data_IF_207681590116
#
_entry.id   IF_207681590116
#
_cell.length_a   1.000
_cell.length_b   1.000
_cell.length_c   1.000
_cell.angle_alpha   90.00
_cell.angle_beta   90.00
_cell.angle_gamma   90.00
#
_symmetry.space_group_name_H-M   'P 1'
#
loop_
_entity.id
_entity.type
_entity.pdbx_description
1 polymer ?
#
# COMPACT_ATOMS: atom_id res chain seq x y z
N UNK A 1 -0.55 -26.08 7.67
CA UNK A 1 -0.59 -25.65 6.86
C UNK A 1 -1.11 -24.32 7.27
N UNK A 2 -0.27 -22.90 7.42
CA UNK A 2 -0.85 -21.75 7.61
C UNK A 2 -1.85 -21.40 6.70
N UNK A 3 -3.15 -20.57 7.12
CA UNK A 3 -4.27 -20.16 6.15
C UNK A 3 -4.14 -18.62 6.06
N UNK A 4 -3.87 -18.19 4.88
CA UNK A 4 -4.23 -16.68 4.84
C UNK A 4 -5.18 -16.17 3.94
N UNK A 5 -5.70 -15.57 4.23
CA UNK A 5 -6.55 -14.76 3.12
C UNK A 5 -6.22 -13.12 2.75
N UNK A 6 -6.49 -13.05 1.30
CA UNK A 6 -6.33 -11.53 0.77
C UNK A 6 -7.65 -10.75 0.68
N UNK A 7 -7.69 -9.96 0.69
CA UNK A 7 -9.00 -8.74 0.54
C UNK A 7 -8.57 -7.80 -0.12
N UNK A 8 -9.21 -8.09 -1.53
CA UNK A 8 -9.08 -7.29 -2.71
C UNK A 8 -7.96 -8.05 -3.45
N UNK A 9 -8.50 -8.03 -5.06
CA UNK A 9 -7.55 -9.08 -6.17
C UNK A 9 -7.27 -7.74 -6.87
N UNK A 10 -6.83 -6.61 -6.50
CA UNK A 10 -5.90 -5.59 -7.82
C UNK A 10 -4.59 -6.04 -7.83
N UNK A 11 -3.72 -5.02 -8.58
CA UNK A 11 -2.30 -5.21 -8.60
C UNK A 11 -1.68 -5.56 -7.37
N UNK A 12 -2.01 -5.15 -6.21
CA UNK A 12 -1.18 -5.51 -4.82
C UNK A 12 -1.67 -6.96 -4.21
N UNK A 13 -3.20 -6.80 -4.33
CA UNK A 13 -3.61 -8.20 -3.80
C UNK A 13 -3.40 -9.24 -4.03
N UNK A 14 -3.96 -9.19 -5.78
CA UNK A 14 -3.31 -10.14 -6.83
C UNK A 14 -1.88 -10.39 -7.03
N UNK A 15 -1.35 -9.96 -6.59
CA UNK A 15 0.52 -10.16 -6.78
C UNK A 15 0.73 -11.04 -5.47
N UNK A 16 0.31 -10.43 -4.10
CA UNK A 16 0.73 -11.17 -3.01
C UNK A 16 -0.08 -12.68 -2.95
N UNK A 17 -1.32 -13.00 -2.93
CA UNK A 17 -2.06 -13.82 -3.56
C UNK A 17 -1.73 -15.00 -4.46
N UNK A 18 -1.40 -14.46 -5.39
CA UNK A 18 -0.43 -15.38 -6.34
C UNK A 18 0.76 -15.31 -5.90
N UNK A 19 1.60 -14.86 -5.23
CA UNK A 19 2.69 -15.34 -4.80
C UNK A 19 2.90 -16.08 -3.52
N UNK A 20 1.80 -16.12 -2.66
CA UNK A 20 1.90 -16.53 -1.59
C UNK A 20 1.16 -18.12 -1.85
N UNK A 21 0.38 -18.22 -3.09
CA UNK A 21 0.00 -19.53 -3.85
C UNK A 21 0.79 -20.24 -4.61
N UNK A 22 1.93 -19.67 -5.15
CA UNK A 22 2.69 -19.97 -5.85
C UNK A 22 3.88 -20.75 -4.77
N UNK A 23 4.16 -20.18 -3.90
CA UNK A 23 4.80 -20.59 -2.71
C UNK A 23 4.07 -22.32 -1.95
N UNK A 24 3.08 -22.40 -2.14
CA UNK A 24 2.25 -23.41 -1.62
C UNK A 24 1.75 -23.33 -0.23
N UNK A 25 1.72 -21.78 0.31
CA UNK A 25 0.31 -21.37 1.37
C UNK A 25 -0.90 -21.70 0.46
N UNK A 26 -2.12 -22.50 1.36
CA UNK A 26 -2.90 -22.43 1.77
C UNK A 26 -4.28 -20.56 1.80
N UNK A 27 -4.24 -20.30 0.91
CA UNK A 27 -4.67 -18.75 0.17
C UNK A 27 -6.50 -19.13 -0.41
N UNK A 28 -7.06 -17.94 -0.01
CA UNK A 28 -8.48 -17.33 -0.01
C UNK A 28 -8.30 -16.11 -0.71
N UNK A 29 -8.93 -15.75 -1.40
CA UNK A 29 -8.67 -14.38 -2.27
C UNK A 29 -10.51 -13.84 -2.03
N UNK A 30 -10.29 -12.73 -1.13
CA UNK A 30 -12.05 -12.39 -0.93
C UNK A 30 -11.98 -11.32 -1.85
N UNK A 31 -12.91 -11.33 -2.80
CA UNK A 31 -13.34 -10.34 -4.05
C UNK A 31 -14.80 -10.06 -3.66
N UNK A 32 -14.86 -8.64 -4.25
CA UNK A 32 -16.29 -8.71 -5.07
C UNK A 32 -17.18 -9.69 -6.35
N UNK A 33 -17.85 -10.07 -6.43
CA UNK A 33 -18.60 -10.75 -6.91
C UNK A 33 -18.46 -11.09 -8.22
N UNK A 34 -18.56 -9.92 -9.08
CA UNK A 34 -18.04 -9.89 -10.17
C UNK A 34 -16.58 -10.01 -10.79
N UNK A 35 -15.46 -9.81 -9.57
CA UNK A 35 -14.04 -10.12 -9.67
C UNK A 35 -14.17 -11.67 -9.16
N UNK A 36 -14.65 -12.13 -8.53
CA UNK A 36 -14.61 -13.59 -7.75
C UNK A 36 -14.84 -14.16 -9.20
N UNK A 37 -15.84 -13.76 -9.58
CA UNK A 37 -16.30 -14.53 -11.08
C UNK A 37 -15.47 -14.05 -12.38
N UNK A 38 -15.15 -13.35 -12.37
CA UNK A 38 -14.14 -13.02 -13.26
C UNK A 38 -12.65 -14.23 -12.95
N UNK A 39 -12.12 -13.81 -11.74
CA UNK A 39 -11.15 -15.17 -11.62
C UNK A 39 -11.14 -16.20 -11.69
N UNK A 40 -12.70 -16.98 -11.60
CA UNK A 40 -12.94 -18.18 -11.61
C UNK A 40 -13.01 -18.40 -13.19
N UNK A 41 -13.51 -17.69 -14.38
CA UNK A 41 -13.19 -17.88 -15.36
C UNK A 41 -12.12 -17.93 -16.02
N UNK A 42 -10.71 -16.89 -15.55
CA UNK A 42 -9.68 -17.01 -16.37
C UNK A 42 -8.80 -17.78 -15.55
N UNK A 43 -9.74 -18.93 -14.29
CA UNK A 43 -8.63 -20.05 -13.92
C UNK A 43 -7.44 -19.07 -12.66
N UNK A 44 -7.62 -18.26 -11.94
CA UNK A 44 -6.95 -17.62 -11.15
C UNK A 44 -6.09 -16.24 -11.81
N UNK A 45 -4.97 -16.57 -11.47
CA UNK A 45 -3.76 -14.95 -11.52
C UNK A 45 -3.10 -16.04 -12.26
N UNK A 46 -2.92 -14.89 -13.56
CA UNK A 46 -1.71 -14.78 -14.76
C UNK A 46 -0.79 -13.67 -14.25
N UNK A 47 0.66 -13.73 -13.64
CA UNK A 47 1.40 -13.11 -13.39
C UNK A 47 2.69 -13.10 -14.02
N UNK A 48 3.16 -11.99 -14.75
CA UNK A 48 4.76 -11.21 -14.82
C UNK A 48 5.15 -10.52 -14.12
N UNK A 49 6.31 -11.29 -13.88
CA UNK A 49 7.00 -9.99 -12.11
C UNK A 49 8.72 -10.05 -12.43
N UNK A 50 8.50 -8.59 -12.49
CA UNK A 50 10.14 -8.31 -12.62
C UNK A 50 10.90 -9.01 -11.14
N UNK A 51 10.76 -8.70 -10.26
CA UNK A 51 11.03 -8.94 -9.35
C UNK A 51 11.31 -10.40 -9.05
N UNK A 52 10.63 -11.27 -9.47
CA UNK A 52 10.50 -13.13 -8.93
C UNK A 52 11.34 -13.57 -10.09
N UNK A 53 11.43 -12.50 -11.31
CA UNK A 53 12.12 -13.01 -12.84
C UNK A 53 11.32 -14.11 -13.18
N UNK A 54 10.09 -14.00 -13.66
CA UNK A 54 9.09 -14.83 -13.83
C UNK A 54 7.67 -14.51 -14.40
N UNK A 55 7.28 -15.72 -15.08
CA UNK A 55 5.96 -15.45 -15.63
C UNK A 55 4.94 -17.01 -14.86
N UNK A 56 4.00 -16.79 -13.86
CA UNK A 56 3.73 -18.10 -13.73
C UNK A 56 1.58 -17.88 -13.22
N UNK A 57 1.55 -19.05 -13.56
CA UNK A 57 0.18 -18.78 -13.16
C UNK A 57 -0.40 -20.23 -11.68
N UNK A 58 -1.52 -19.08 -10.60
CA UNK A 58 -1.80 -19.62 -9.68
C UNK A 58 -3.15 -19.63 -9.21
N UNK A 59 -3.62 -20.32 -9.13
CA UNK A 59 -4.89 -20.61 -8.14
C UNK A 59 -5.10 -20.69 -6.65
N UNK A 60 -5.09 -19.81 -5.90
CA UNK A 60 -5.79 -19.36 -4.75
C UNK A 60 -7.51 -19.67 -5.19
N UNK A 61 -7.89 -20.14 -3.83
CA UNK A 61 -9.15 -20.35 -3.81
C UNK A 61 -10.43 -18.43 -3.64
N UNK A 62 -10.76 -18.87 -4.78
CA UNK A 62 -11.94 -17.60 -4.60
C UNK A 62 -12.94 -17.85 -4.10
N UNK A 63 -13.30 -16.27 -2.99
CA UNK A 63 -14.57 -16.15 -2.55
C UNK A 63 -15.23 -15.34 -2.01
N UNK A 64 -16.58 -14.58 -2.54
CA UNK A 64 -16.96 -13.46 -2.34
C UNK A 64 -17.25 -12.96 -0.83
N UNK A 65 -17.14 -13.66 0.66
CA UNK A 65 -16.80 -13.43 1.85
C UNK A 65 -15.79 -14.57 2.62
N UNK A 66 -15.04 -14.22 3.53
CA UNK A 66 -14.47 -14.63 4.30
C UNK A 66 -15.40 -14.97 5.66
N UNK A 67 -15.69 -16.27 5.82
CA UNK A 67 -16.58 -16.68 6.62
C UNK A 67 -15.53 -17.89 7.60
N UNK A 68 -14.36 -18.41 7.42
CA UNK A 68 -13.47 -19.24 8.20
C UNK A 68 -12.29 -18.65 8.52
N UNK A 69 -11.69 -18.70 9.97
CA UNK A 69 -10.76 -17.92 10.84
C UNK A 69 -9.61 -18.21 10.10
N UNK A 70 -8.91 -16.95 9.86
CA UNK A 70 -7.26 -17.35 9.32
C UNK A 70 -5.83 -17.00 9.85
N UNK A 71 -5.21 -17.52 9.71
CA UNK A 71 -3.87 -17.02 10.11
C UNK A 71 -3.10 -15.41 10.15
N UNK A 72 -3.70 -14.85 9.22
CA UNK A 72 -3.49 -13.76 8.74
C UNK A 72 -4.61 -13.06 7.43
N UNK A 73 -4.68 -12.11 7.30
CA UNK A 73 -5.71 -11.44 6.64
C UNK A 73 -4.55 -10.57 6.20
N UNK A 74 -4.85 -10.26 4.61
CA UNK A 74 -3.65 -9.64 3.78
C UNK A 74 -4.59 -8.12 3.59
N UNK A 75 -5.22 -6.90 4.19
CA UNK A 75 -5.64 -6.09 3.44
C UNK A 75 -4.93 -5.35 2.44
N UNK A 76 -6.15 -5.53 0.71
CA UNK A 76 -4.87 -4.84 -0.19
C UNK A 76 -6.47 -3.55 -1.37
N UNK A 77 -6.97 -3.63 -0.88
CA UNK A 77 -8.20 -2.36 -1.09
C UNK A 77 -7.59 -1.24 -1.54
N UNK A 78 -8.21 -0.52 -2.47
CA UNK A 78 -7.49 0.99 -2.22
C UNK A 78 -8.74 1.69 -0.83
N UNK A 79 -8.22 2.84 -0.30
CA UNK A 79 -8.65 3.49 1.19
C UNK A 79 -10.23 3.94 0.47
N UNK A 80 -10.44 4.33 -0.46
CA UNK A 80 -12.08 4.21 -0.79
C UNK A 80 -13.14 3.20 -0.82
N UNK A 81 -12.52 2.09 -0.41
CA UNK A 81 -12.98 0.80 -1.33
C UNK A 81 -13.45 -0.36 0.30
N UNK A 82 -12.50 0.10 1.37
CA UNK A 82 -11.88 -0.33 2.16
C UNK A 82 -13.23 -0.78 3.41
N UNK A 83 -14.19 0.38 3.81
CA UNK A 83 -15.53 -0.25 4.35
C UNK A 83 -16.62 -1.18 3.93
N UNK A 84 -16.65 -1.23 2.38
CA UNK A 84 -17.53 -2.21 1.75
C UNK A 84 -16.77 -3.23 1.72
N UNK A 85 -15.46 -3.59 1.50
CA UNK A 85 -14.41 -4.72 1.60
C UNK A 85 -14.66 -5.44 2.74
N UNK A 86 -14.24 -4.78 3.85
CA UNK A 86 -14.56 -5.09 5.00
C UNK A 86 -16.18 -5.73 5.76
N UNK A 87 -16.72 -5.54 4.82
CA UNK A 87 -18.23 -5.90 5.12
C UNK A 87 -18.31 -7.68 4.97
N UNK A 88 -17.24 -7.89 3.97
CA UNK A 88 -17.56 -9.28 3.37
C UNK A 88 -16.25 -10.44 4.47
N UNK A 89 -15.74 -9.64 5.12
CA UNK A 89 -15.25 -10.62 6.68
C UNK A 89 -15.69 -10.56 7.67
N UNK A 90 -16.45 -11.86 7.76
CA UNK A 90 -17.39 -12.30 9.25
C UNK A 90 -16.43 -13.04 9.79
N UNK A 91 -15.08 -13.58 9.81
CA UNK A 91 -14.39 -14.15 10.03
C UNK A 91 -13.95 -13.42 11.00
N UNK A 92 -12.64 -13.41 12.34
CA UNK A 92 -11.69 -13.06 12.79
C UNK A 92 -10.74 -13.21 12.91
N UNK A 93 -9.52 -12.89 12.00
CA UNK A 93 -8.45 -13.57 11.69
C UNK A 93 -7.15 -13.30 12.91
N UNK A 94 -6.47 -14.08 13.13
CA UNK A 94 -5.63 -14.03 13.64
C UNK A 94 -4.01 -12.77 13.80
N UNK A 95 -4.49 -12.46 12.94
CA UNK A 95 -3.57 -11.40 12.00
C UNK A 95 -4.10 -10.26 11.06
N UNK A 96 -4.21 -9.26 11.08
CA UNK A 96 -4.72 -8.13 10.00
C UNK A 96 -3.47 -7.45 9.88
N UNK A 97 -2.46 -7.61 8.51
CA UNK A 97 -1.52 -6.85 7.72
C UNK A 97 -2.17 -6.09 6.66
N UNK A 98 -2.40 -4.61 6.99
CA UNK A 98 -2.51 -3.62 5.65
C UNK A 98 -1.94 -3.21 4.79
N UNK A 99 -2.20 -3.75 3.55
CA UNK A 99 -0.77 -3.28 2.77
C UNK A 99 -1.64 -2.02 1.73
N UNK A 100 -2.19 -1.31 2.35
CA UNK A 100 -2.80 -0.01 1.65
C UNK A 100 -1.88 1.37 1.41
N UNK A 101 -2.24 2.34 0.60
CA UNK A 101 -1.52 3.39 1.53
C UNK A 101 -2.36 4.15 1.82
N UNK A 102 -1.66 5.17 2.45
CA UNK A 102 -2.42 6.11 3.46
C UNK A 102 -1.86 5.67 4.86
N UNK A 103 -2.54 6.32 6.11
CA UNK A 103 -2.36 5.74 7.13
C UNK A 103 -3.88 5.74 7.93
N UNK A 104 -5.06 6.37 7.31
CA UNK A 104 -6.07 6.47 8.76
C UNK A 104 -6.86 4.82 8.08
N UNK A 105 -6.39 4.25 7.82
CA UNK A 105 -6.64 2.53 7.43
C UNK A 105 -6.71 1.90 8.55
N UNK A 106 -5.16 2.49 9.19
CA UNK A 106 -5.45 1.43 10.44
C UNK A 106 -6.25 1.65 11.53
N UNK A 107 -6.92 2.93 12.26
CA UNK A 107 -7.76 3.05 12.82
C UNK A 107 -9.10 2.40 12.27
N UNK A 108 -9.93 2.47 11.24
CA UNK A 108 -10.80 1.84 11.37
C UNK A 108 -10.32 0.03 10.76
N UNK A 109 -9.43 -0.56 10.79
CA UNK A 109 -8.89 -2.02 10.86
C UNK A 109 -8.93 -2.21 12.42
N UNK A 110 -8.74 -1.39 13.21
CA UNK A 110 -7.89 -1.54 14.93
C UNK A 110 -9.43 -1.29 15.84
N UNK A 111 -10.45 -0.42 15.03
CA UNK A 111 -11.66 -0.48 15.67
C UNK A 111 -12.59 -1.60 15.24
N UNK A 112 -12.08 -2.12 14.05
CA UNK A 112 -12.73 -3.43 13.42
C UNK A 112 -12.51 -4.68 13.98
N UNK A 113 -10.94 -4.97 14.04
CA UNK A 113 -10.48 -6.08 14.51
C UNK A 113 -9.66 -6.39 15.98
N UNK A 114 -10.18 -5.38 16.69
CA UNK A 114 -8.93 -5.14 17.65
C UNK A 114 -7.44 -4.88 17.59
N UNK A 115 -6.64 -3.51 18.19
CA UNK A 115 -5.77 -3.57 18.25
C UNK A 115 -4.78 -4.11 18.09
N UNK A 116 -4.39 -5.10 19.42
CA UNK A 116 -4.14 -5.95 19.17
C UNK A 116 -3.75 -7.12 17.69
N UNK A 117 -4.44 -7.17 17.15
CA UNK A 117 -4.42 -8.01 15.39
C UNK A 117 -4.25 -7.04 14.39
N UNK A 118 -3.91 -6.17 14.61
CA UNK A 118 -3.53 -5.25 13.70
C UNK A 118 -1.89 -4.67 13.46
N UNK A 119 -1.35 -5.18 12.76
CA UNK A 119 -0.54 -4.84 12.61
C UNK A 119 0.45 -3.69 11.48
N UNK A 120 0.93 -2.60 12.11
CA UNK A 120 1.34 -1.66 10.74
C UNK A 120 2.29 -2.43 9.95
N UNK A 121 1.61 -2.04 8.57
CA UNK A 121 2.55 -2.74 7.59
C UNK A 121 2.38 -1.47 6.12
N UNK A 122 3.29 -1.74 5.48
CA UNK A 122 3.50 -1.27 4.39
C UNK A 122 4.20 -1.80 2.90
N UNK A 123 3.85 -1.75 2.50
CA UNK A 123 4.01 -2.44 0.31
C UNK A 123 5.05 -1.72 -0.22
N UNK A 124 6.19 -2.24 -0.46
CA UNK A 124 6.42 -1.19 -1.84
C UNK A 124 7.18 -2.08 -3.10
N UNK A 125 5.85 -1.78 -4.07
CA UNK A 125 5.64 -2.63 -5.31
C UNK A 125 4.94 -1.59 -6.59
N UNK A 126 5.46 -2.18 -7.49
CA UNK A 126 4.90 -1.25 -8.51
C UNK A 126 4.12 -2.40 -9.08
N UNK A 127 2.96 -2.58 -9.05
CA UNK A 127 1.67 -3.89 -9.85
C UNK A 127 0.50 -3.03 -10.48
N UNK A 128 0.27 -3.39 -11.46
CA UNK A 128 -1.11 -3.29 -11.95
C UNK A 128 -1.98 -4.48 -12.50
N UNK A 129 -3.27 -4.72 -12.48
CA UNK A 129 -4.00 -4.85 -13.39
C UNK A 129 -4.69 -4.82 -14.26
N UNK A 130 -4.00 -5.40 -15.45
CA UNK A 130 -4.66 -4.51 -16.76
C UNK A 130 -5.86 -5.08 -17.40
N UNK A 131 -6.21 -6.31 -16.60
CA UNK A 131 -7.61 -6.97 -16.97
C UNK A 131 -7.71 -8.31 -15.87
N UNK A 132 -8.76 -8.82 -15.83
CA UNK A 132 -9.30 -9.59 -14.86
C UNK A 132 -8.16 -10.92 -15.00
N UNK A 133 -7.62 -11.33 -14.12
CA UNK A 133 -6.51 -12.20 -13.55
C UNK A 133 -5.44 -12.48 -13.94
N UNK A 134 -5.35 -10.76 -14.73
CA UNK A 134 -3.66 -10.20 -15.22
C UNK A 134 -3.29 -9.42 -14.27
N UNK A 135 -1.93 -9.77 -13.87
CA UNK A 135 -1.32 -9.13 -12.66
C UNK A 135 0.39 -8.83 -13.38
N UNK A 136 0.98 -7.57 -13.71
CA UNK A 136 1.82 -7.01 -14.23
C UNK A 136 2.67 -6.41 -12.85
N UNK A 137 4.21 -7.15 -12.29
CA UNK A 137 4.60 -6.66 -11.29
C UNK A 137 6.28 -5.82 -12.00
N UNK A 138 6.69 -4.50 -11.92
CA UNK A 138 7.62 -3.96 -12.77
C UNK A 138 8.82 -2.94 -11.80
N UNK A 139 8.32 -3.50 -10.38
CA UNK A 139 9.43 -3.06 -9.71
C UNK A 139 10.40 -3.45 -9.68
N UNK A 140 11.58 -3.72 -9.89
CA UNK A 140 12.73 -4.87 -9.45
C UNK A 140 12.71 -5.45 -8.21
N UNK A 141 12.34 -4.99 -7.05
CA UNK A 141 11.90 -5.89 -6.04
C UNK A 141 10.55 -5.29 -5.40
N UNK A 142 9.97 -6.37 -4.31
CA UNK A 142 8.74 -6.18 -3.47
C UNK A 142 9.28 -6.20 -2.08
N UNK A 143 8.78 -5.41 -1.58
CA UNK A 143 9.06 -5.02 -0.04
C UNK A 143 8.06 -5.08 1.32
N UNK A 144 8.02 -6.01 1.58
CA UNK A 144 7.17 -5.23 3.27
C UNK A 144 7.73 -5.04 4.17
N UNK A 145 7.33 -3.80 5.01
CA UNK A 145 7.89 -2.97 5.98
C UNK A 145 6.84 -3.16 6.94
N UNK A 146 6.87 -4.38 8.13
CA UNK A 146 6.27 -4.62 9.11
C UNK A 146 6.37 -4.63 10.43
N UNK A 147 5.83 -4.19 11.43
CA UNK A 147 5.94 -3.57 13.22
C UNK A 147 4.90 -4.85 13.48
N UNK A 148 5.10 -4.92 15.00
CA UNK A 148 3.82 -5.59 15.71
C UNK A 148 2.86 -4.35 15.92
N UNK A 149 1.91 -5.20 16.17
CA UNK A 149 0.81 -4.34 17.33
C UNK A 149 1.07 -3.29 17.90
N UNK A 150 0.65 -2.64 18.12
CA UNK A 150 1.33 -1.33 19.38
C UNK A 150 0.70 -2.49 21.08
N UNK A 151 0.55 -2.81 20.97
CA UNK A 151 -0.67 -3.83 22.24
C UNK A 151 -0.29 -5.42 22.02
N UNK A 152 0.89 -5.70 21.36
CA UNK A 152 1.27 -7.05 21.37
C UNK A 152 1.93 -7.19 23.04
N UNK A 153 1.25 -8.16 23.70
CA UNK A 153 1.73 -8.58 25.05
C UNK A 153 2.25 -9.62 25.39
N UNK A 154 3.78 -9.60 25.61
CA UNK A 154 4.36 -11.21 25.95
C UNK A 154 4.70 -12.17 24.76
N UNK A 155 6.03 -12.81 25.62
CA UNK A 155 6.65 -13.84 24.54
C UNK A 155 6.46 -14.91 24.49
N UNK A 156 5.83 -15.28 24.13
CA UNK A 156 5.05 -16.96 23.47
C UNK A 156 4.91 -17.44 22.22
N UNK A 157 5.88 -18.02 21.53
CA UNK A 157 5.76 -18.66 20.28
C UNK A 157 5.98 -18.01 19.30
N UNK A 158 6.26 -18.26 17.66
CA UNK A 158 6.39 -17.38 16.68
C UNK A 158 4.93 -16.19 16.74
N UNK A 159 5.46 -14.94 16.86
CA UNK A 159 4.43 -14.03 16.65
C UNK A 159 3.53 -14.06 15.55
N UNK A 160 2.27 -13.89 15.84
CA UNK A 160 1.45 -13.75 14.20
C UNK A 160 2.22 -12.93 13.35
N UNK A 161 2.96 -11.83 13.95
CA UNK A 161 3.95 -10.91 12.53
C UNK A 161 4.78 -12.16 12.28
N UNK A 162 5.38 -12.78 12.83
CA UNK A 162 6.61 -13.92 12.41
C UNK A 162 6.16 -14.73 11.18
N UNK A 163 4.84 -15.40 11.64
CA UNK A 163 4.40 -15.96 10.93
C UNK A 163 4.11 -15.29 9.41
N UNK A 164 3.33 -13.61 9.41
CA UNK A 164 3.23 -13.23 8.63
C UNK A 164 4.50 -12.66 7.35
N UNK A 165 5.65 -12.57 8.60
CA UNK A 165 6.66 -12.49 7.67
C UNK A 165 7.09 -13.52 7.23
N UNK A 166 7.34 -15.16 7.98
CA UNK A 166 7.47 -16.41 6.91
C UNK A 166 6.78 -16.91 5.58
N UNK A 167 5.48 -16.55 6.11
CA UNK A 167 4.70 -16.41 4.45
C UNK A 167 5.14 -15.25 3.50
N UNK A 168 5.26 -14.43 3.48
CA UNK A 168 5.49 -13.44 2.69
C UNK A 168 7.48 -13.65 2.51
N UNK A 169 7.80 -14.11 2.82
CA UNK A 169 9.33 -14.13 2.53
C UNK A 169 9.23 -15.39 1.64
N UNK A 170 8.53 -16.56 2.20
CA UNK A 170 8.88 -17.58 1.44
C UNK A 170 8.07 -17.75 -0.39
N UNK A 171 7.15 -16.66 0.00
CA UNK A 171 6.84 -15.90 -1.46
C UNK A 171 7.67 -15.10 -2.16
N UNK A 172 9.25 -15.57 -1.99
CA UNK A 172 9.80 -14.24 -2.95
C UNK A 172 9.60 -13.07 -2.05
N UNK A 173 9.04 -12.61 -0.72
CA UNK A 173 9.13 -10.92 -1.09
C UNK A 173 9.54 -10.60 -0.04
N UNK A 174 11.07 -9.45 0.26
CA UNK A 174 11.29 -8.96 1.07
C UNK A 174 10.65 -8.67 2.50
N UNK A 175 10.83 -8.74 3.32
CA UNK A 175 10.13 -8.53 4.68
C UNK A 175 11.12 -7.98 5.97
N UNK A 176 10.93 -6.70 6.06
CA UNK A 176 12.41 -5.70 7.34
C UNK A 176 11.14 -5.80 8.28
N UNK A 177 11.04 -5.84 9.58
CA UNK A 177 10.99 -5.97 10.71
C UNK A 177 11.06 -4.86 11.20
N UNK A 178 10.24 -3.65 11.68
CA UNK A 178 10.46 -2.37 12.78
C UNK A 178 10.14 -2.73 13.93
N UNK A 179 10.34 -1.82 14.54
CA UNK A 179 9.82 -2.02 16.19
C UNK A 179 8.98 -0.71 16.30
N UNK A 180 9.24 0.33 15.14
CA UNK A 180 8.08 1.16 15.49
C UNK A 180 6.81 1.52 14.26
N UNK A 181 5.64 0.91 15.13
CA UNK A 181 4.83 1.34 13.58
C UNK A 181 4.29 2.88 13.05
N UNK A 182 4.80 3.32 13.97
CA UNK A 182 4.61 5.17 12.88
C UNK A 182 5.95 5.25 12.26
N UNK A 183 7.21 4.51 12.55
CA UNK A 183 8.63 5.29 11.28
C UNK A 183 8.03 3.77 10.10
N UNK A 184 7.46 2.78 10.94
CA UNK A 184 7.02 2.18 9.58
C UNK A 184 5.98 2.76 8.37
N UNK A 185 5.07 3.02 8.95
CA UNK A 185 3.85 4.07 8.28
C UNK A 185 4.32 4.93 7.34
N UNK A 186 4.87 6.14 8.35
CA UNK A 186 5.59 7.17 7.82
C UNK A 186 6.79 7.21 6.77
N UNK A 187 7.73 6.29 7.23
CA UNK A 187 8.58 6.21 5.96
C UNK A 187 8.66 6.11 4.71
N UNK A 188 7.18 5.09 4.67
CA UNK A 188 6.70 5.17 2.69
C UNK A 188 6.19 6.07 2.35
N UNK A 189 4.70 6.96 3.40
CA UNK A 189 4.02 7.90 3.43
C UNK A 189 4.95 9.24 2.90
N UNK A 190 5.69 9.34 3.30
CA UNK A 190 6.74 10.67 3.34
C UNK A 190 7.30 10.54 2.29
N UNK A 191 7.35 9.56 1.49
CA UNK A 191 8.13 9.76 0.45
C UNK A 191 7.21 9.63 -0.63
N UNK A 192 6.00 8.80 -0.38
CA UNK A 192 5.02 8.56 -1.42
C UNK A 192 4.38 9.97 -1.41
N UNK A 193 3.95 10.50 -0.20
CA UNK A 193 3.58 12.17 -0.39
C UNK A 193 4.23 12.77 -1.81
N UNK A 194 5.60 12.77 -1.58
CA UNK A 194 5.99 14.12 -2.42
C UNK A 194 6.34 13.35 -3.77
N UNK A 195 6.52 12.28 -3.85
CA UNK A 195 6.54 11.74 -5.45
C UNK A 195 5.24 11.56 -6.15
N UNK A 196 4.14 10.86 -5.39
CA UNK A 196 2.42 11.25 -6.28
C UNK A 196 2.37 12.84 -6.24
N UNK A 197 2.42 13.63 -5.29
CA UNK A 197 1.75 14.65 -5.49
C UNK A 197 2.38 15.79 -6.44
N UNK A 198 3.87 15.40 -6.34
CA UNK A 198 4.94 15.94 -7.77
C UNK A 198 4.77 16.12 -8.86
N UNK A 199 4.72 14.43 -9.57
CA UNK A 199 4.56 13.60 -10.59
C UNK A 199 3.20 13.67 -10.67
N UNK A 200 2.05 13.92 -10.47
CA UNK A 200 0.51 14.26 -10.83
C UNK A 200 0.21 15.49 -10.69
N UNK A 201 0.76 16.33 -10.10
CA UNK A 201 0.45 17.78 -10.48
C UNK A 201 1.20 18.56 -11.64
N UNK A 202 2.69 17.41 -11.66
CA UNK A 202 3.43 17.94 -12.93
C UNK A 202 2.96 17.32 -14.39
N UNK A 203 2.77 16.49 -14.15
CA UNK A 203 2.20 15.60 -15.15
C UNK A 203 3.78 15.02 -16.34
N UNK A 204 4.48 14.89 -14.80
CA UNK A 204 5.77 14.50 -15.06
C UNK A 204 6.58 13.45 -14.93
N UNK A 205 7.25 12.66 -14.98
CA UNK A 205 8.01 11.60 -13.95
C UNK A 205 9.07 12.29 -13.02
N UNK A 206 9.76 11.17 -12.21
CA UNK A 206 10.37 11.79 -10.96
C UNK A 206 11.62 12.82 -11.49
N UNK A 207 12.19 11.99 -12.83
CA UNK A 207 13.67 12.65 -13.62
C UNK A 207 13.33 14.65 -13.62
N UNK A 208 11.98 14.42 -14.38
CA UNK A 208 11.58 15.93 -14.52
C UNK A 208 11.63 17.00 -13.56
N UNK A 209 10.87 15.99 -12.39
CA UNK A 209 10.07 16.98 -11.51
C UNK A 209 12.01 17.60 -10.79
N UNK A 210 12.83 16.53 -10.43
CA UNK A 210 14.25 16.56 -10.15
C UNK A 210 14.83 17.62 -10.73
N UNK A 211 14.52 17.84 -11.98
CA UNK A 211 15.95 18.86 -12.72
C UNK A 211 14.98 19.82 -12.91
N UNK A 212 13.95 20.09 -12.94
CA UNK A 212 12.89 21.29 -13.15
C UNK A 212 13.08 22.43 -11.62
N UNK A 213 13.43 23.26 -11.81
CA UNK A 213 13.92 24.01 -10.48
C UNK A 213 12.77 24.32 -9.81
N UNK A 214 11.41 25.07 -10.17
CA UNK A 214 10.80 25.17 -9.58
C UNK A 214 9.70 23.41 -8.83
N UNK A 215 10.03 22.65 -9.42
CA UNK A 215 9.47 21.18 -8.65
C UNK A 215 10.45 20.95 -8.09
N UNK A 216 11.80 20.67 -8.35
CA UNK A 216 12.82 20.71 -7.38
C UNK A 216 12.06 21.28 -6.11
N UNK A 217 12.09 22.41 -6.07
CA UNK A 217 11.71 22.79 -4.96
C UNK A 217 10.19 22.51 -3.93
N UNK A 218 9.44 22.02 -4.94
CA UNK A 218 8.11 21.49 -4.34
C UNK A 218 8.17 20.35 -4.01
N UNK A 219 9.29 19.50 -4.56
CA UNK A 219 8.99 18.23 -4.35
C UNK A 219 9.91 18.11 -2.49
N UNK A 220 11.21 18.85 -2.33
CA UNK A 220 12.09 19.05 -1.24
C UNK A 220 11.12 19.78 -0.09
N UNK A 221 9.93 20.68 -0.33
CA UNK A 221 9.08 21.33 0.87
C UNK A 221 7.99 20.15 0.78
N UNK A 222 7.50 19.30 0.14
CA UNK A 222 7.21 18.27 0.40
C UNK A 222 7.16 17.53 1.35
N UNK A 223 8.31 17.14 1.18
CA UNK A 223 9.06 16.06 1.65
C UNK A 223 9.57 16.42 3.55
N UNK A 224 9.94 18.13 3.17
CA UNK A 224 10.22 18.42 4.68
C UNK A 224 9.17 18.76 5.60
N UNK A 225 7.97 19.23 4.67
CA UNK A 225 6.64 19.23 5.66
C UNK A 225 6.24 18.16 6.48
N UNK A 226 5.84 16.79 5.09
CA UNK A 226 5.88 15.83 5.60
C UNK A 226 6.35 15.10 6.67
N UNK A 227 7.73 15.39 6.26
CA UNK A 227 8.72 14.70 7.31
C UNK A 227 8.51 14.94 9.30
N UNK A 228 8.08 16.74 8.92
CA UNK A 228 7.95 16.96 10.16
C UNK A 228 6.85 16.95 10.73
N UNK A 229 5.51 16.59 10.10
CA UNK A 229 4.86 15.84 10.43
C UNK A 229 4.53 14.11 10.84
N UNK A 230 5.37 13.56 10.06
CA UNK A 230 5.54 12.23 10.79
C UNK A 230 6.50 12.07 11.91
N UNK A 231 7.38 13.13 12.43
CA UNK A 231 8.11 13.29 13.24
C UNK A 231 7.48 13.78 14.89
N UNK A 232 5.92 14.30 14.43
CA UNK A 232 5.28 14.76 15.35
C UNK A 232 4.86 13.64 16.12
N UNK A 233 4.32 12.66 14.91
CA UNK A 233 3.46 11.22 15.12
C UNK A 233 4.91 10.22 15.82
N UNK A 234 6.01 10.56 16.02
CA UNK A 234 6.76 9.64 16.45
C UNK A 234 7.71 9.03 15.71
N UNK A 235 7.86 9.61 14.44
CA UNK A 235 8.66 8.52 13.31
C UNK A 235 9.80 8.38 13.07
N UNK A 236 10.61 9.43 13.71
CA UNK A 236 11.98 9.82 13.80
C UNK A 236 12.70 9.84 12.31
N UNK A 237 12.33 10.38 11.24
CA UNK A 237 12.73 10.56 10.00
C UNK A 237 13.55 11.40 9.77
N UNK A 238 14.44 11.33 8.84
CA UNK A 238 15.15 12.04 8.27
C UNK A 238 15.12 12.79 7.10
N UNK A 239 15.03 14.09 6.96
CA UNK A 239 14.48 14.74 5.60
C UNK A 239 15.19 14.43 4.50
N UNK A 240 16.38 14.29 4.49
CA UNK A 240 17.38 14.27 3.68
C UNK A 240 17.75 13.12 3.09
N UNK A 241 17.55 11.79 3.94
CA UNK A 241 17.51 10.14 3.34
C UNK A 241 16.48 10.16 2.55
N UNK A 242 14.92 10.50 3.15
CA UNK A 242 13.52 10.66 1.97
C UNK A 242 14.33 11.26 0.62
N UNK A 243 14.97 12.28 0.87
CA UNK A 243 15.24 12.87 -0.52
C UNK A 243 16.16 12.05 -1.53
N UNK A 244 16.95 11.66 -0.50
CA UNK A 244 17.84 10.16 -1.38
C UNK A 244 16.97 9.47 -2.06
N UNK A 245 16.47 8.65 -0.99
CA UNK A 245 15.67 7.96 -2.18
C UNK A 245 14.67 8.36 -3.17
N UNK A 246 14.53 9.72 -3.26
CA UNK A 246 14.23 10.19 -3.95
C UNK A 246 14.75 10.47 -5.49
N UNK A 247 16.30 11.06 -5.17
CA UNK A 247 16.70 11.63 -6.10
C UNK A 247 17.54 9.86 -6.19
N UNK A 248 18.02 8.69 -6.05
CA UNK A 248 18.14 7.57 -6.46
C UNK A 248 17.39 6.51 -7.37
N UNK A 249 16.02 6.99 -7.22
CA UNK A 249 14.86 6.47 -8.14
C UNK A 249 15.38 6.85 -9.43
N UNK A 250 14.66 5.77 -10.64
CA UNK A 250 15.01 5.88 -11.71
C UNK A 250 13.96 7.01 -12.68
N UNK A 251 14.45 7.82 -13.58
CA UNK A 251 14.33 8.57 -14.41
C UNK A 251 12.97 8.89 -14.64
N UNK A 252 12.59 7.82 -15.06
CA UNK A 252 10.81 7.86 -15.38
C UNK A 252 10.13 6.94 -14.71
N UNK A 253 10.33 6.94 -13.20
CA UNK A 253 9.59 7.07 -12.39
C UNK A 253 8.18 7.57 -12.24
N UNK A 254 7.27 7.22 -12.45
CA UNK A 254 5.79 7.87 -12.29
C UNK A 254 5.45 7.20 -10.94
N UNK A 255 4.02 7.70 -10.28
CA UNK A 255 2.80 7.11 -9.49
C UNK A 255 1.75 6.39 -10.13
N UNK A 256 1.43 5.93 -8.75
CA UNK A 256 -0.13 4.96 -9.33
C UNK A 256 -1.02 6.24 -9.55
N UNK A 257 -1.17 6.77 -8.29
CA UNK A 257 -1.97 8.64 -8.80
C UNK A 257 -1.97 9.39 -10.19
N UNK A 258 -0.66 9.66 -10.80
CA UNK A 258 -0.41 10.09 -12.01
C UNK A 258 -1.16 9.19 -13.06
N UNK A 259 -0.62 7.63 -13.22
CA UNK A 259 -1.44 6.52 -13.58
C UNK A 259 -3.07 6.65 -14.08
N UNK A 260 -3.90 6.82 -12.68
CA UNK A 260 -5.02 6.82 -12.36
C UNK A 260 -5.56 8.06 -12.67
N UNK A 261 -4.65 9.48 -12.83
CA UNK A 261 -5.29 10.45 -13.07
C UNK A 261 -5.19 10.62 -14.76
N UNK A 262 -4.23 9.77 -15.36
CA UNK A 262 -4.21 9.71 -17.18
C UNK A 262 -5.36 9.00 -17.12
N UNK A 263 -5.60 7.65 -16.70
CA UNK A 263 -6.49 6.67 -17.04
C UNK A 263 -8.26 7.26 -16.53
N UNK A 264 -8.78 8.64 -15.96
CA UNK A 264 -9.81 8.67 -15.41
C UNK A 264 -10.51 8.38 -14.10
N UNK A 265 -9.50 7.62 -13.48
CA UNK A 265 -9.78 7.01 -12.66
C UNK A 265 -9.90 7.77 -11.19
N UNK A 266 -10.92 7.68 -10.33
CA UNK A 266 -10.38 7.65 -8.60
C UNK A 266 -9.55 7.66 -8.13
N UNK A 267 -8.46 8.98 -7.52
CA UNK A 267 -7.22 8.80 -6.93
C UNK A 267 -7.49 8.26 -5.79
N UNK A 268 -6.42 8.11 -5.07
CA UNK A 268 -5.88 8.17 -3.23
C UNK A 268 -5.53 9.65 -3.26
N UNK A 269 -5.91 10.51 -3.33
CA UNK A 269 -5.52 11.97 -3.23
C UNK A 269 -5.72 11.88 -1.73
N UNK A 270 -6.37 11.88 -1.06
CA UNK A 270 -7.20 12.00 0.08
C UNK A 270 -6.39 11.33 0.96
N UNK A 271 -6.25 9.67 0.76
CA UNK A 271 -5.83 9.13 2.13
C UNK A 271 -4.15 9.12 2.03
N UNK A 272 -3.55 9.95 1.08
CA UNK A 272 -2.31 10.48 0.89
C UNK A 272 -1.91 11.83 1.41
N UNK A 273 -2.26 12.76 0.66
CA UNK A 273 -2.18 14.19 0.97
C UNK A 273 -3.35 15.06 2.09
N UNK A 274 -4.75 14.55 1.94
CA UNK A 274 -5.18 14.14 3.40
C UNK A 274 -4.87 14.23 4.48
N UNK A 275 -3.92 12.98 4.76
CA UNK A 275 -4.02 12.64 5.56
C UNK A 275 -3.00 12.99 6.50
N UNK A 276 -1.75 13.22 5.51
CA UNK A 276 -0.83 14.23 5.48
C UNK A 276 -1.26 15.65 6.09
N UNK A 277 -2.02 16.32 6.02
CA UNK A 277 -2.63 17.64 6.46
C UNK A 277 -3.75 17.51 7.42
N UNK A 278 -4.32 16.54 7.72
CA UNK A 278 -5.14 16.07 8.87
C UNK A 278 -4.63 15.93 10.21
N UNK A 279 -3.29 15.29 10.22
CA UNK A 279 -2.25 15.35 11.32
C UNK A 279 -1.38 16.31 11.04
N UNK A 280 -0.83 16.98 10.39
CA UNK A 280 -0.14 18.19 10.43
C UNK A 280 -1.12 19.43 11.26
N UNK A 281 -2.59 19.34 11.01
CA UNK A 281 -3.43 20.26 11.84
C UNK A 281 -3.66 19.76 13.24
N UNK A 282 -3.24 18.58 13.43
CA UNK A 282 -3.41 17.95 14.88
C UNK A 282 -2.17 18.47 15.75
N UNK A 283 -1.12 18.63 15.25
CA UNK A 283 -0.01 19.10 15.60
C UNK A 283 0.44 20.22 15.42
N UNK A 284 -0.80 21.09 14.88
CA UNK A 284 -0.21 22.79 14.91
C UNK A 284 0.47 23.11 13.50
N UNK A 285 1.05 21.87 12.79
CA UNK A 285 2.11 22.23 11.53
C UNK A 285 1.30 22.70 10.44
N UNK A 286 1.80 23.27 9.36
CA UNK A 286 1.19 24.07 8.04
C UNK A 286 2.60 23.19 7.27
N UNK A 287 1.29 22.86 6.49
CA UNK A 287 1.90 22.25 5.25
C UNK A 287 1.85 22.91 3.86
N UNK A 288 2.00 23.74 3.34
CA UNK A 288 1.84 24.80 2.32
C UNK A 288 1.79 23.87 0.81
N UNK A 289 3.53 23.73 0.84
CA UNK A 289 3.50 22.77 0.06
C UNK A 289 2.69 21.61 -0.68
N UNK A 290 2.14 21.40 0.38
CA UNK A 290 1.73 19.87 0.31
C UNK A 290 -0.20 20.34 0.05
N UNK A 291 -0.67 21.17 0.44
CA UNK A 291 -1.71 22.18 0.35
C UNK A 291 -1.77 22.13 -1.27
N UNK A 292 -0.84 23.12 -1.72
CA UNK A 292 -0.55 23.61 -2.43
C UNK A 292 -0.56 22.05 -3.98
N UNK A 293 0.26 21.85 -3.64
CA UNK A 293 0.10 20.38 -4.79
C UNK A 293 -1.67 19.58 -4.67
N UNK A 294 -1.38 19.18 -3.39
CA UNK A 294 -2.43 18.43 -3.50
C UNK A 294 -3.83 19.42 -4.29
N UNK A 295 -4.30 20.51 -4.08
CA UNK A 295 -5.43 21.48 -4.74
C UNK A 295 -4.88 21.40 -6.33
N UNK A 296 -3.44 21.21 -6.73
CA UNK A 296 -2.97 21.08 -8.29
C UNK A 296 -3.63 19.74 -9.02
N UNK A 297 -3.85 18.55 -7.98
CA UNK A 297 -3.67 17.61 -8.42
C UNK A 297 -5.52 17.77 -8.36
N UNK A 298 -6.15 17.45 -7.44
CA UNK A 298 -7.73 17.82 -7.35
C UNK A 298 -8.41 18.30 -8.55
N UNK A 299 -7.69 19.63 -8.98
CA UNK A 299 -8.00 20.44 -10.54
C UNK A 299 -8.04 19.12 -11.60
N UNK A 300 -7.10 18.48 -11.72
CA UNK A 300 -6.54 17.83 -12.65
C UNK A 300 -7.77 16.62 -12.65
N UNK A 301 -8.12 16.36 -11.33
CA UNK A 301 -8.72 15.19 -11.62
C UNK A 301 -10.36 15.14 -11.32
N UNK A 302 -10.90 16.54 -11.17
CA UNK A 302 -11.80 16.82 -11.95
C UNK A 302 -12.04 17.25 -13.24
N UNK A 303 -10.81 17.67 -14.06
CA UNK A 303 -11.13 18.02 -15.64
C UNK A 303 -11.19 16.68 -16.41
N UNK A 304 -10.34 15.85 -15.53
CA UNK A 304 -10.27 14.49 -15.96
C UNK A 304 -11.65 13.59 -15.84
N UNK A 305 -12.76 14.03 -15.19
CA UNK A 305 -14.02 13.66 -14.91
C UNK A 305 -15.08 14.30 -16.08
N UNK A 306 -15.00 15.41 -16.21
CA UNK A 306 -15.66 16.13 -17.01
C UNK A 306 -15.33 16.28 -18.45
#
# INVERSE_FOLDING_TARGET
>A
MTAAAVLGAGGVGGFVAAALTRSGADVVVVARPQTAAALEETDGFRVSSRALGDEFTARPRVATELREPVDVLFVATKATGLADALARVQATPALVVPLLNGLEHLDVLRARFGAERVAAAVIRIESDRPSAGVIVQTSPGVRVDLAPPAEASGPSAPSAVDVAGQLLRGAGIEVRTGDSPARVMWSKLARLCALALTTSASDRPIGYVRSDPRWRSALEGAVTETVAVANAEGAGLAADDTLAELDAAHADLGSSMQRDLAAGRPTELDAIAGAVLRAGRRHGLRCPTVQWLAERVALREARAVA
#
